data_IF_904642845549
#
_entry.id   IF_904642845549
#
_cell.length_a   1.000
_cell.length_b   1.000
_cell.length_c   1.000
_cell.angle_alpha   90.00
_cell.angle_beta   90.00
_cell.angle_gamma   90.00
#
_symmetry.space_group_name_H-M   'P 1'
#
loop_
_entity.id
_entity.type
_entity.pdbx_description
1 polymer ?
#
# COMPACT_ATOMS: atom_id res chain seq x y z
N UNK A 1 4.54 6.98 5.53
CA UNK A 1 4.93 6.01 5.34
C UNK A 1 3.91 5.08 4.90
N UNK A 2 4.19 4.18 4.13
CA UNK A 2 3.42 3.03 3.62
C UNK A 2 3.21 1.82 4.15
N UNK A 3 2.73 1.08 4.93
CA UNK A 3 2.97 -0.36 5.02
C UNK A 3 2.90 -0.92 3.67
N UNK A 4 3.46 -2.03 2.80
CA UNK A 4 3.24 -2.50 2.11
C UNK A 4 3.56 -3.82 1.50
N UNK A 5 3.01 -4.71 1.17
CA UNK A 5 3.43 -6.23 0.66
C UNK A 5 4.04 -6.44 -0.63
N UNK A 6 5.24 -6.84 -0.76
CA UNK A 6 5.66 -6.98 -2.32
C UNK A 6 5.52 -8.71 -2.52
N UNK A 7 4.45 -9.09 -3.62
CA UNK A 7 4.34 -10.44 -3.57
C UNK A 7 5.55 -10.92 -4.47
N UNK A 8 6.15 -10.22 -5.12
CA UNK A 8 7.57 -10.57 -6.38
C UNK A 8 8.66 -10.68 -4.95
N UNK A 9 8.90 -10.22 -3.92
CA UNK A 9 9.80 -10.00 -2.78
C UNK A 9 9.27 -10.70 -1.79
N UNK A 10 8.36 -11.35 -1.96
CA UNK A 10 7.56 -12.09 -0.57
C UNK A 10 7.75 -11.33 0.27
N UNK A 11 8.05 -10.11 1.06
CA UNK A 11 8.38 -9.21 2.04
C UNK A 11 8.04 -8.26 1.86
N UNK A 12 7.66 -7.95 3.06
CA UNK A 12 6.66 -6.14 3.93
C UNK A 12 7.84 -4.90 3.75
N UNK A 13 7.47 -3.38 4.02
CA UNK A 13 8.48 -3.02 3.49
C UNK A 13 7.19 -1.73 3.61
N UNK A 14 8.29 -0.81 4.92
CA UNK A 14 7.58 0.75 5.28
C UNK A 14 8.49 1.43 4.14
N UNK A 15 7.43 1.65 3.33
CA UNK A 15 7.76 2.60 2.14
C UNK A 15 7.54 4.83 2.24
N UNK A 16 8.43 5.14 2.18
CA UNK A 16 8.54 6.61 1.96
C UNK A 16 7.07 6.89 1.22
N UNK A 17 7.16 8.38 1.02
CA UNK A 17 5.92 8.86 0.18
C UNK A 17 6.83 9.39 -0.87
N UNK A 18 8.19 8.93 -0.74
CA UNK A 18 8.71 8.78 -2.45
C UNK A 18 8.68 8.39 -3.26
N UNK A 19 7.97 7.12 -2.61
CA UNK A 19 7.75 5.69 -3.55
C UNK A 19 6.46 5.86 -4.57
N UNK A 20 5.60 6.75 -3.91
CA UNK A 20 4.21 7.02 -4.23
C UNK A 20 4.60 7.77 -5.96
N UNK A 21 3.67 6.82 -6.89
CA UNK A 21 3.36 6.61 -8.16
C UNK A 21 2.43 7.53 -8.56
N UNK A 22 1.31 7.07 -7.81
CA UNK A 22 -0.19 7.70 -7.74
C UNK A 22 -1.16 7.93 -6.90
N UNK A 23 -2.12 8.63 -6.34
CA UNK A 23 -2.86 8.66 -5.64
C UNK A 23 -4.55 8.49 -6.49
N UNK A 24 -5.48 7.26 -6.26
CA UNK A 24 -6.64 7.59 -6.40
C UNK A 24 -7.54 7.65 -5.61
N UNK A 25 -8.60 8.63 -6.18
CA UNK A 25 -10.01 8.61 -4.84
C UNK A 25 -10.89 7.82 -5.58
N UNK A 26 -11.01 6.06 -4.89
CA UNK A 26 -12.22 5.41 -5.43
C UNK A 26 -13.55 5.41 -4.78
N UNK A 27 -13.93 5.92 -3.51
CA UNK A 27 -15.28 6.48 -3.05
C UNK A 27 -14.67 7.55 -1.75
N UNK A 28 -16.01 7.96 -1.36
CA UNK A 28 -15.19 8.70 -0.54
C UNK A 28 -15.02 7.61 1.02
N UNK A 29 -13.62 8.51 1.27
CA UNK A 29 -12.84 7.34 2.54
C UNK A 29 -12.41 6.39 1.97
N UNK A 30 -11.68 6.39 0.63
CA UNK A 30 -11.55 5.21 0.28
C UNK A 30 -10.02 5.48 -1.21
N UNK A 31 -9.00 5.18 -0.91
CA UNK A 31 -7.98 5.57 -1.52
C UNK A 31 -7.20 4.21 -2.35
N UNK A 32 -6.92 4.36 -3.14
CA UNK A 32 -5.85 3.65 -3.86
C UNK A 32 -4.77 4.64 -3.69
N UNK A 33 -3.40 3.90 -3.61
CA UNK A 33 -1.94 4.28 -3.38
C UNK A 33 -1.28 3.37 -4.35
N UNK A 34 -0.53 3.95 -5.56
CA UNK A 34 0.39 3.07 -6.48
C UNK A 34 1.57 3.31 -5.65
N UNK A 35 2.57 2.46 -5.55
CA UNK A 35 3.64 2.63 -5.14
C UNK A 35 4.60 1.32 -5.91
N UNK A 36 5.81 1.62 -5.61
CA UNK A 36 7.27 0.92 -6.21
C UNK A 36 8.02 0.31 -5.00
N UNK A 37 8.12 -0.91 -5.19
CA UNK A 37 9.11 -1.12 -3.82
C UNK A 37 10.69 -0.59 -3.94
N UNK A 38 11.33 -1.26 -3.41
CA UNK A 38 13.06 -0.32 -3.18
C UNK A 38 13.42 -1.66 -4.64
N UNK A 39 13.06 -2.76 -5.17
CA UNK A 39 13.56 -2.98 -6.34
C UNK A 39 12.85 -2.97 -7.21
N UNK A 40 11.61 -1.90 -7.44
CA UNK A 40 11.14 -1.30 -8.44
C UNK A 40 10.09 -1.94 -8.84
N UNK A 41 9.41 -3.24 -8.57
CA UNK A 41 8.07 -3.55 -8.47
C UNK A 41 6.89 -2.89 -8.55
N UNK A 42 5.47 -2.76 -8.98
CA UNK A 42 4.68 -1.79 -8.60
C UNK A 42 3.55 -2.76 -7.56
N UNK A 43 3.30 -1.02 -6.45
CA UNK A 43 2.46 -2.27 -5.28
C UNK A 43 1.09 -1.45 -5.38
N UNK A 44 0.19 -1.85 -5.24
CA UNK A 44 -1.46 -1.22 -4.82
C UNK A 44 -1.82 -1.34 -3.16
N UNK A 45 -1.51 -0.26 -2.59
CA UNK A 45 -2.10 -0.31 -1.39
C UNK A 45 -3.27 0.50 -1.26
N UNK A 46 -4.21 -0.51 -1.00
CA UNK A 46 -5.89 0.26 -0.46
C UNK A 46 -5.97 0.81 0.95
N UNK A 47 -6.20 2.07 1.13
CA UNK A 47 -6.77 2.70 2.37
C UNK A 47 -7.89 2.97 2.45
N UNK A 48 -8.59 3.08 3.52
CA UNK A 48 -9.81 3.64 3.83
C UNK A 48 -10.88 3.21 4.89
N UNK A 49 -12.08 3.83 5.45
CA UNK A 49 -12.67 3.14 6.69
C UNK A 49 -13.29 2.00 6.45
N UNK A 50 -13.65 1.34 5.39
CA UNK A 50 -14.95 0.02 5.28
C UNK A 50 -13.46 -1.05 4.26
N UNK A 51 -12.35 -0.55 4.55
CA UNK A 51 -11.30 -1.81 3.56
C UNK A 51 -11.24 -2.43 5.05
N UNK A 52 -11.62 -3.91 5.45
CA UNK A 52 -11.29 -4.88 6.11
C UNK A 52 -9.96 -5.37 5.32
N UNK A 53 -8.63 -4.91 5.40
CA UNK A 53 -7.51 -5.88 5.03
C UNK A 53 -7.41 -6.08 6.67
N UNK A 54 -7.54 -7.69 6.34
CA UNK A 54 -6.97 -9.03 6.97
C UNK A 54 -5.43 -8.73 6.88
N UNK A 55 -4.98 -7.53 7.45
CA UNK A 55 -3.87 -7.58 8.21
C UNK A 55 -3.90 -8.03 9.38
N UNK A 56 -2.41 -8.64 9.84
CA UNK A 56 -2.52 -9.05 11.22
C UNK A 56 -2.65 -7.85 12.22
N UNK A 57 -3.73 -7.93 12.96
CA UNK A 57 -3.77 -7.08 13.49
C UNK A 57 -2.58 -7.67 14.67
N UNK A 58 -2.00 -6.08 15.17
CA UNK A 58 -0.76 -6.53 15.83
C UNK A 58 -0.97 -6.83 17.31
N UNK A 59 -0.05 -7.07 18.38
CA UNK A 59 1.28 -6.15 18.62
C UNK A 59 2.36 -7.82 19.19
#
# INVERSE_FOLDING_TARGET
>A
MFLAYCDECEDRFLLPASHVVGVHNLASGVIAVELTCYEGHHLLVLSGNDIDIPGPATV
#
